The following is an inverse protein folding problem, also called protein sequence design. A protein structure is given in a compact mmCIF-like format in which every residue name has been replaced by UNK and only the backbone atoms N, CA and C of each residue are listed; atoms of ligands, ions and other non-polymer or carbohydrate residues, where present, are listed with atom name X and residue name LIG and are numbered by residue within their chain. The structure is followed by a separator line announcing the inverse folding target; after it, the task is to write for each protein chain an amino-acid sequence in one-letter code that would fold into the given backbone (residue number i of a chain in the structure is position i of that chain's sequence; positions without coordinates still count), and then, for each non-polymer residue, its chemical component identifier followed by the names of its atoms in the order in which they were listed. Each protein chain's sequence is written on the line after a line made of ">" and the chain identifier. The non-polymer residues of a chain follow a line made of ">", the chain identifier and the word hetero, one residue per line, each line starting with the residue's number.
data_IF_808014303629
#
_entry.id   IF_808014303629
#
_cell.length_a   1.000
_cell.length_b   1.000
_cell.length_c   1.000
_cell.angle_alpha   90.00
_cell.angle_beta   90.00
_cell.angle_gamma   90.00
#
_symmetry.space_group_name_H-M   'P 1'
#
loop_
_entity.id
_entity.type
_entity.pdbx_description
1 polymer ?
#
# COMPACT_ATOMS: atom_id res chain seq x y z
N UNK A 1 -50.15 -76.89 -2.32
CA UNK A 1 -50.66 -76.12 -2.66
C UNK A 1 -50.93 -74.70 -3.09
N UNK A 2 -50.50 -74.51 -4.17
CA UNK A 2 -50.94 -72.76 -4.32
C UNK A 2 -50.61 -71.67 -3.66
N UNK A 3 -49.54 -70.76 -4.21
CA UNK A 3 -49.75 -69.54 -5.04
C UNK A 3 -50.30 -68.84 -4.23
N UNK A 4 -49.58 -66.96 -4.51
CA UNK A 4 -49.90 -66.26 -4.99
C UNK A 4 -49.75 -64.42 -4.72
N UNK A 5 -48.51 -64.14 -4.49
CA UNK A 5 -47.90 -62.87 -5.71
C UNK A 5 -49.04 -61.84 -5.04
N UNK A 6 -48.03 -60.65 -4.58
CA UNK A 6 -47.60 -59.61 -5.16
C UNK A 6 -46.81 -58.93 -4.71
N UNK A 7 -45.56 -58.99 -5.22
CA UNK A 7 -44.32 -57.63 -5.71
C UNK A 7 -45.03 -56.39 -5.60
N UNK A 8 -43.94 -55.44 -4.91
CA UNK A 8 -43.26 -54.28 -5.73
C UNK A 8 -41.95 -54.18 -4.69
N UNK A 9 -40.69 -53.68 -4.89
CA UNK A 9 -40.12 -53.51 -6.61
C UNK A 9 -39.25 -52.83 -6.45
N UNK A 10 -37.96 -53.60 -6.56
CA UNK A 10 -36.69 -52.37 -7.51
C UNK A 10 -35.80 -51.94 -6.41
N UNK A 11 -34.37 -52.44 -7.13
CA UNK A 11 -33.62 -52.15 -8.11
C UNK A 11 -32.24 -51.98 -7.47
N UNK A 12 -31.39 -53.53 -7.97
CA UNK A 12 -30.92 -53.50 -8.65
C UNK A 12 -28.76 -52.37 -9.01
N UNK A 13 -27.99 -52.58 -9.42
CA UNK A 13 -26.92 -51.85 -9.61
C UNK A 13 -25.76 -51.65 -9.10
N UNK A 14 -24.97 -52.80 -8.86
CA UNK A 14 -23.77 -52.84 -9.50
C UNK A 14 -22.80 -51.44 -9.11
N UNK A 15 -21.59 -51.78 -8.56
CA UNK A 15 -20.30 -51.37 -8.93
C UNK A 15 -19.75 -50.09 -9.91
N UNK A 16 -19.54 -49.25 -9.71
CA UNK A 16 -17.81 -48.69 -10.06
C UNK A 16 -17.06 -47.17 -9.87
N UNK A 17 -16.01 -47.23 -9.11
CA UNK A 17 -15.34 -46.14 -9.29
C UNK A 17 -15.55 -44.65 -8.66
N UNK A 18 -15.36 -44.21 -8.11
CA UNK A 18 -14.16 -43.13 -8.15
C UNK A 18 -14.45 -41.64 -8.57
N UNK A 19 -14.30 -39.97 -7.96
CA UNK A 19 -13.38 -39.65 -7.82
C UNK A 19 -14.40 -38.34 -7.65
N UNK A 20 -13.13 -37.74 -6.56
CA UNK A 20 -13.53 -36.14 -5.90
C UNK A 20 -14.91 -36.06 -4.83
N UNK A 21 -14.89 -35.88 -3.57
CA UNK A 21 -15.14 -34.05 -2.89
C UNK A 21 -14.41 -34.20 -1.64
N UNK A 22 -14.10 -33.23 -1.64
CA UNK A 22 -13.01 -32.20 -0.15
C UNK A 22 -13.42 -33.12 0.87
N UNK A 23 -12.03 -32.73 1.39
CA UNK A 23 -11.31 -33.15 2.55
C UNK A 23 -12.26 -32.00 3.68
N UNK A 24 -12.24 -32.32 5.19
CA UNK A 24 -13.30 -31.75 5.84
C UNK A 24 -12.14 -30.50 6.53
N UNK A 25 -12.54 -29.52 6.92
CA UNK A 25 -12.50 -28.58 7.57
C UNK A 25 -10.92 -29.13 8.62
N UNK A 26 -9.68 -28.75 8.42
CA UNK A 26 -8.56 -28.71 8.92
C UNK A 26 -8.31 -27.07 9.37
N UNK A 27 -8.70 -26.45 10.66
CA UNK A 27 -8.06 -25.45 11.66
C UNK A 27 -8.12 -23.96 11.12
N UNK A 28 -9.55 -23.53 10.59
CA UNK A 28 -9.47 -21.75 10.52
C UNK A 28 -8.61 -20.84 11.87
N UNK A 29 -8.34 -21.80 12.84
CA UNK A 29 -7.95 -20.97 14.24
C UNK A 29 -6.48 -20.59 13.69
N UNK A 30 -5.69 -20.89 13.15
CA UNK A 30 -4.49 -20.08 12.93
C UNK A 30 -3.97 -18.96 12.32
N UNK A 31 -4.72 -17.83 11.79
CA UNK A 31 -5.01 -16.90 10.95
C UNK A 31 -5.40 -15.42 12.12
N UNK A 32 -5.39 -16.18 12.96
CA UNK A 32 -5.66 -15.38 13.99
C UNK A 32 -4.39 -14.25 15.42
N UNK A 33 -3.35 -14.88 14.92
CA UNK A 33 -1.67 -13.77 15.36
C UNK A 33 -1.88 -13.01 14.13
N UNK A 34 -2.15 -11.92 13.64
CA UNK A 34 -1.83 -11.02 12.96
C UNK A 34 -1.04 -10.56 14.12
N UNK A 35 0.45 -10.75 13.90
CA UNK A 35 1.27 -9.98 15.05
C UNK A 35 1.50 -8.93 14.98
N UNK A 36 1.57 -7.86 16.26
CA UNK A 36 2.07 -6.84 16.03
C UNK A 36 3.87 -6.35 15.90
N UNK A 37 3.64 -6.83 14.29
CA UNK A 37 5.23 -6.19 13.34
C UNK A 37 5.22 -5.21 14.43
N UNK A 38 5.74 -4.49 14.24
CA UNK A 38 5.91 -2.77 14.13
C UNK A 38 6.07 -2.42 12.94
N UNK A 39 4.85 -1.62 13.29
CA UNK A 39 4.74 -1.20 11.11
C UNK A 39 5.90 -0.21 10.64
N UNK A 40 6.09 -0.53 9.48
CA UNK A 40 7.50 -0.19 8.77
C UNK A 40 7.20 1.39 9.17
N UNK A 41 8.16 1.97 9.38
CA UNK A 41 8.15 3.53 9.18
C UNK A 41 7.55 3.97 7.63
N UNK A 42 6.58 5.35 7.79
CA UNK A 42 6.39 5.54 6.30
C UNK A 42 6.98 7.21 6.64
N UNK A 43 7.89 7.25 5.32
CA UNK A 43 8.01 8.79 4.83
C UNK A 43 7.26 9.54 3.95
N UNK A 44 6.63 10.70 4.92
CA UNK A 44 5.74 11.52 3.93
C UNK A 44 6.16 12.91 4.02
N UNK A 45 6.08 12.97 2.29
CA UNK A 45 6.48 14.52 2.11
C UNK A 45 5.59 15.35 1.28
N UNK A 46 5.29 16.66 1.84
CA UNK A 46 4.20 17.30 1.71
C UNK A 46 2.96 17.35 2.72
N UNK A 47 2.98 18.20 3.56
CA UNK A 47 1.77 18.29 4.50
C UNK A 47 1.05 19.55 4.09
N UNK A 48 0.29 19.82 3.10
CA UNK A 48 -0.40 20.52 2.53
C UNK A 48 -2.01 19.63 2.80
N UNK A 49 -3.03 20.73 2.49
CA UNK A 49 -4.12 20.61 2.38
C UNK A 49 -4.61 19.04 1.97
N UNK A 50 -4.10 18.30 1.26
CA UNK A 50 -4.31 16.70 1.00
C UNK A 50 -3.23 16.09 2.21
N UNK A 51 -2.25 16.60 2.24
CA UNK A 51 -1.40 15.73 2.64
C UNK A 51 -1.62 15.47 3.97
N UNK A 52 -1.32 16.69 4.99
CA UNK A 52 -1.81 16.66 6.06
C UNK A 52 -3.31 15.56 6.64
N UNK A 53 -4.27 15.34 6.38
CA UNK A 53 -5.54 14.47 6.56
C UNK A 53 -4.84 12.91 6.90
N UNK A 54 -3.77 13.04 5.29
CA UNK A 54 -3.31 11.99 4.79
C UNK A 54 -2.30 11.30 5.93
N UNK A 55 -1.51 11.94 6.36
CA UNK A 55 -0.69 11.79 7.58
C UNK A 55 -1.43 11.18 8.82
N UNK A 56 -1.51 12.22 9.17
CA UNK A 56 -3.11 12.06 10.29
C UNK A 56 -3.62 10.92 10.40
N UNK A 57 -4.08 10.42 9.37
CA UNK A 57 -5.11 9.02 9.33
C UNK A 57 -4.16 8.00 9.60
N UNK A 58 -2.74 8.26 8.84
CA UNK A 58 -1.62 6.72 9.21
C UNK A 58 -1.51 6.43 10.29
N UNK A 59 -0.65 8.07 11.04
CA UNK A 59 -0.40 8.07 12.53
C UNK A 59 -1.66 7.38 13.41
N UNK A 60 -2.99 7.92 13.14
CA UNK A 60 -3.75 7.32 14.14
C UNK A 60 -4.11 6.10 13.93
N UNK A 61 -3.96 5.21 12.37
CA UNK A 61 -3.73 3.87 12.50
C UNK A 61 -2.54 3.43 12.91
N UNK A 62 -1.41 4.09 14.23
CA UNK A 62 -0.11 3.40 14.21
C UNK A 62 1.13 3.04 13.78
N UNK A 63 1.11 3.73 12.24
CA UNK A 63 2.42 4.04 11.27
C UNK A 63 3.12 4.68 11.87
N UNK A 64 4.84 4.54 12.24
CA UNK A 64 5.28 5.49 12.73
C UNK A 64 6.20 6.32 10.87
N UNK A 65 5.54 7.61 11.57
CA UNK A 65 6.13 8.69 10.25
C UNK A 65 7.49 9.19 10.08
N UNK A 66 7.76 9.42 9.15
CA UNK A 66 8.88 10.47 9.10
C UNK A 66 8.27 11.51 8.15
N UNK A 67 8.46 12.73 8.60
CA UNK A 67 7.99 13.95 8.11
C UNK A 67 8.86 14.91 7.61
N UNK A 68 8.60 15.03 6.14
CA UNK A 68 8.89 16.60 5.70
C UNK A 68 8.57 17.06 5.23
N UNK A 69 8.50 18.38 5.13
CA UNK A 69 7.42 19.65 4.62
C UNK A 69 9.33 20.78 4.03
N UNK A 70 8.71 21.69 3.05
CA UNK A 70 9.40 22.80 3.01
C UNK A 70 9.02 24.02 3.48
N UNK A 71 7.66 24.21 4.38
CA UNK A 71 7.33 24.74 5.20
C UNK A 71 7.35 24.03 7.15
N UNK A 72 8.29 24.49 7.54
CA UNK A 72 8.21 24.04 8.89
C UNK A 72 7.45 23.93 9.89
N UNK A 73 6.12 24.68 9.87
CA UNK A 73 5.27 25.17 10.35
C UNK A 73 4.10 24.08 10.18
N UNK A 74 4.14 23.49 9.15
CA UNK A 74 3.20 22.40 8.81
C UNK A 74 3.62 20.77 9.48
N UNK A 75 4.70 21.11 9.84
CA UNK A 75 5.22 19.91 10.75
C UNK A 75 5.27 19.92 11.99
N UNK A 76 5.12 21.36 12.26
CA UNK A 76 4.74 21.10 14.32
C UNK A 76 3.51 20.43 14.39
N UNK A 77 2.58 20.12 14.32
CA UNK A 77 1.31 19.58 14.73
C UNK A 77 1.94 17.62 14.50
N UNK A 78 2.60 17.11 13.47
CA UNK A 78 3.49 16.14 14.41
C UNK A 78 4.37 15.83 14.88
N UNK A 79 5.60 16.69 14.98
CA UNK A 79 6.66 17.04 16.00
C UNK A 79 6.01 17.03 17.12
N UNK A 80 5.09 17.83 17.76
CA UNK A 80 4.28 17.66 19.07
C UNK A 80 3.42 16.57 19.22
N UNK A 81 2.91 15.46 18.21
CA UNK A 81 2.56 14.08 18.14
C UNK A 81 3.58 13.01 18.88
N UNK A 82 4.87 13.49 18.52
CA UNK A 82 5.85 12.49 18.74
C UNK A 82 6.45 11.69 17.41
N UNK A 83 5.50 12.47 15.95
CA UNK A 83 6.89 11.72 14.87
C UNK A 83 7.93 12.50 14.67
N UNK A 84 8.72 11.74 13.72
CA UNK A 84 10.07 12.06 13.36
C UNK A 84 10.23 12.85 12.38
N UNK A 85 10.38 14.01 12.57
CA UNK A 85 10.47 15.26 11.32
C UNK A 85 12.01 15.72 11.01
N UNK A 86 12.50 15.70 9.50
CA UNK A 86 13.41 15.51 9.06
C UNK A 86 13.52 16.49 8.55
N UNK A 87 14.86 16.64 8.32
CA UNK A 87 15.35 18.53 7.38
C UNK A 87 15.45 18.47 5.98
N UNK A 88 15.03 16.76 5.41
CA UNK A 88 15.51 17.07 3.83
C UNK A 88 14.76 15.81 3.37
N UNK A 89 13.92 15.87 2.12
CA UNK A 89 13.75 14.34 1.37
C UNK A 89 14.41 13.21 1.38
N UNK A 90 15.83 13.81 1.18
CA UNK A 90 16.71 12.65 1.28
C UNK A 90 16.99 11.84 2.59
N UNK A 91 17.15 12.40 4.03
CA UNK A 91 16.70 12.46 5.31
C UNK A 91 15.47 11.47 5.39
N UNK A 92 14.07 11.52 4.93
CA UNK A 92 12.95 10.36 4.60
C UNK A 92 13.52 9.58 4.19
N UNK A 93 14.06 9.38 2.58
CA UNK A 93 14.51 8.19 2.04
C UNK A 93 15.71 7.44 2.85
N UNK A 94 16.97 8.12 3.64
CA UNK A 94 17.49 6.69 4.62
C UNK A 94 16.82 6.10 5.58
N UNK A 95 15.88 6.73 6.19
CA UNK A 95 15.42 6.47 7.60
C UNK A 95 13.73 5.43 7.01
N UNK A 96 13.20 5.96 5.70
CA UNK A 96 12.06 4.87 5.37
C UNK A 96 11.80 4.31 3.93
N UNK A 97 11.69 2.96 3.83
CA UNK A 97 11.22 2.36 2.79
C UNK A 97 10.51 2.03 1.88
N UNK A 98 8.90 2.96 2.41
CA UNK A 98 7.90 3.42 1.71
C UNK A 98 7.81 5.11 2.03
N UNK A 99 8.04 5.80 1.06
CA UNK A 99 7.83 7.27 1.14
C UNK A 99 6.74 7.47 0.17
N UNK A 100 5.97 8.16 0.69
CA UNK A 100 4.53 8.92 -0.34
C UNK A 100 4.93 10.50 0.00
N UNK A 101 4.93 10.94 -1.45
CA UNK A 101 4.61 12.27 -1.68
C UNK A 101 3.59 13.11 -2.17
N UNK A 102 3.21 14.29 -1.89
CA UNK A 102 1.81 14.91 -1.75
C UNK A 102 2.13 16.57 -2.10
N UNK A 103 2.58 16.88 -4.00
CA UNK A 103 3.28 17.94 -3.70
C UNK A 103 2.39 18.94 -4.94
N UNK A 104 2.27 20.14 -4.72
CA UNK A 104 1.32 21.18 -5.57
C UNK A 104 2.18 20.99 -7.31
N UNK A 105 2.92 20.88 -7.35
CA UNK A 105 3.29 21.20 -8.43
C UNK A 105 4.72 20.37 -9.32
N UNK A 106 4.92 19.91 -10.21
CA UNK A 106 5.76 19.01 -11.15
C UNK A 106 7.08 19.34 -10.74
N UNK A 107 7.37 20.89 -10.60
CA UNK A 107 8.40 21.64 -9.68
C UNK A 107 9.13 20.76 -8.48
N UNK A 108 8.08 20.89 -7.82
CA UNK A 108 8.29 20.90 -6.31
C UNK A 108 8.34 18.76 -5.88
N UNK A 109 8.34 18.55 -7.54
CA UNK A 109 7.70 16.72 -7.36
C UNK A 109 9.79 16.63 -7.95
N UNK A 110 10.06 17.15 -8.90
CA UNK A 110 10.97 17.01 -9.60
C UNK A 110 12.75 17.75 -8.52
N UNK A 111 11.78 18.20 -7.97
CA UNK A 111 12.81 18.73 -6.60
C UNK A 111 13.54 18.01 -5.68
N UNK A 112 11.77 17.68 -4.97
CA UNK A 112 12.11 16.21 -4.25
C UNK A 112 12.36 15.25 -4.38
N UNK A 113 12.44 14.46 -5.90
CA UNK A 113 12.98 13.77 -5.90
C UNK A 113 14.61 13.14 -6.49
N UNK A 114 14.54 14.54 -7.22
CA UNK A 114 16.54 14.53 -8.20
C UNK A 114 16.89 15.77 -7.57
N UNK A 115 16.52 16.94 -7.19
CA UNK A 115 17.20 17.73 -6.56
C UNK A 115 18.19 17.89 -5.33
N UNK A 116 18.78 18.63 -5.27
CA UNK A 116 20.17 18.37 -4.42
C UNK A 116 20.36 17.85 -3.59
N UNK A 117 19.44 17.98 -2.89
CA UNK A 117 19.00 17.07 -0.88
C UNK A 117 17.81 15.69 -1.30
N UNK A 118 17.34 15.85 -2.66
CA UNK A 118 15.89 14.61 -3.10
C UNK A 118 16.38 13.66 -2.96
N UNK A 119 14.86 12.39 -2.59
CA UNK A 119 14.73 11.44 -2.79
C UNK A 119 15.92 10.84 -2.83
N UNK A 120 15.80 10.60 -4.22
CA UNK A 120 16.84 9.69 -5.31
C UNK A 120 18.75 9.43 -4.71
N UNK A 121 19.19 10.82 -3.91
CA UNK A 121 20.28 10.90 -3.57
C UNK A 121 20.28 9.41 -2.18
N UNK A 122 19.82 9.02 -1.35
CA UNK A 122 19.45 8.24 0.01
C UNK A 122 18.53 7.01 -0.42
N UNK A 123 18.06 6.81 -1.86
CA UNK A 123 16.80 5.75 -1.84
C UNK A 123 17.52 4.99 -1.16
N UNK A 124 16.95 3.71 -0.73
CA UNK A 124 17.01 2.47 -0.75
C UNK A 124 17.01 1.55 -2.14
N UNK A 125 17.61 0.19 -1.96
CA UNK A 125 17.41 -0.39 -3.07
C UNK A 125 16.20 -1.17 -2.56
N UNK A 126 14.99 -1.39 -3.60
CA UNK A 126 13.50 -2.03 -3.00
C UNK A 126 12.42 -1.02 -2.36
N UNK A 127 13.36 0.08 -2.29
CA UNK A 127 12.21 1.58 -1.21
C UNK A 127 10.60 1.06 -2.36
N UNK A 128 9.46 1.54 -1.66
CA UNK A 128 8.68 2.01 -3.13
C UNK A 128 8.19 3.04 -2.21
N UNK A 129 8.37 3.95 -3.58
CA UNK A 129 7.91 5.49 -3.92
C UNK A 129 6.67 5.83 -4.29
N UNK A 130 5.48 6.19 -3.78
CA UNK A 130 3.98 6.35 -3.96
C UNK A 130 3.76 7.73 -3.98
N UNK A 131 4.31 8.37 -5.20
CA UNK A 131 3.76 9.74 -5.56
C UNK A 131 1.85 10.17 -5.91
N UNK A 132 1.44 10.67 -5.14
CA UNK A 132 0.37 11.19 -4.89
C UNK A 132 -0.42 12.52 -5.56
N UNK A 133 0.53 13.19 -5.65
CA UNK A 133 0.83 14.57 -6.27
C UNK A 133 0.12 14.40 -7.80
N UNK A 134 -0.75 15.77 -8.30
CA UNK A 134 -1.82 15.81 -9.35
C UNK A 134 -0.77 16.11 -10.40
N UNK A 135 0.56 15.70 -11.23
CA UNK A 135 1.74 16.61 -11.71
C UNK A 135 1.88 15.87 -13.11
N UNK A 136 2.38 16.32 -13.79
CA UNK A 136 2.18 15.99 -15.75
C UNK A 136 2.36 14.92 -15.83
N UNK A 137 1.66 13.94 -16.26
CA UNK A 137 2.52 12.28 -16.76
C UNK A 137 3.42 12.16 -17.85
N UNK A 138 3.92 13.21 -18.43
CA UNK A 138 5.19 13.08 -18.90
C UNK A 138 6.40 12.82 -17.71
N UNK A 139 6.12 14.15 -16.52
CA UNK A 139 7.36 14.33 -15.76
C UNK A 139 7.40 12.85 -14.73
N UNK A 140 5.75 12.25 -14.06
CA UNK A 140 5.66 10.89 -13.72
C UNK A 140 6.25 9.83 -13.96
N UNK A 141 6.26 9.80 -15.72
CA UNK A 141 7.37 8.78 -16.13
C UNK A 141 8.79 8.94 -16.20
N UNK A 142 9.24 10.50 -16.28
CA UNK A 142 10.71 10.68 -16.40
C UNK A 142 10.93 9.69 -14.66
N UNK A 143 10.54 10.49 -13.20
CA UNK A 143 10.48 10.62 -11.95
C UNK A 143 10.70 8.86 -12.22
N UNK A 144 9.51 8.32 -12.62
CA UNK A 144 9.80 6.10 -12.26
C UNK A 144 10.78 5.58 -13.26
N UNK A 145 11.27 6.34 -14.42
CA UNK A 145 12.29 5.46 -14.88
C UNK A 145 13.81 5.83 -14.18
N UNK A 146 14.08 7.03 -13.35
CA UNK A 146 15.05 7.77 -12.38
C UNK A 146 14.84 6.45 -10.99
N UNK A 147 13.69 6.80 -10.33
CA UNK A 147 13.17 5.57 -9.50
C UNK A 147 14.24 4.29 -9.49
N UNK A 148 13.45 3.64 -11.11
CA UNK A 148 14.11 2.30 -11.52
C UNK A 148 15.75 1.91 -11.89
N UNK A 149 16.53 2.86 -12.23
CA UNK A 149 17.84 3.14 -12.10
C UNK A 149 18.43 2.53 -10.76
N UNK A 150 17.61 2.99 -9.37
CA UNK A 150 18.18 3.29 -8.54
C UNK A 150 17.78 1.73 -7.63
N UNK A 151 16.95 1.14 -8.24
CA UNK A 151 16.55 -0.14 -8.35
C UNK A 151 15.44 0.03 -6.63
N UNK A 152 14.69 0.81 -7.16
CA UNK A 152 13.79 1.48 -6.17
C UNK A 152 12.10 1.21 -7.43
N UNK A 153 10.94 1.12 -6.42
CA UNK A 153 10.19 0.97 -7.02
C UNK A 153 9.06 2.14 -7.19
N UNK A 154 8.42 2.86 -8.45
CA UNK A 154 7.96 3.69 -8.98
C UNK A 154 5.96 3.92 -8.76
N UNK A 155 5.48 4.12 -7.70
CA UNK A 155 4.10 4.20 -7.92
C UNK A 155 3.40 5.71 -8.05
N UNK A 156 2.38 5.68 -9.31
CA UNK A 156 1.97 7.04 -9.56
C UNK A 156 0.25 6.40 -9.29
N UNK A 157 -0.06 7.48 -7.70
CA UNK A 157 -1.73 7.22 -7.17
C UNK A 157 -2.10 8.46 -6.94
N UNK A 158 -2.23 9.07 -8.18
CA UNK A 158 -2.91 10.02 -8.13
C UNK A 158 -4.37 9.96 -7.36
N UNK A 159 -4.88 11.32 -6.22
CA UNK A 159 -5.84 11.13 -4.66
C UNK A 159 -7.10 11.18 -6.20
N UNK A 160 -7.86 10.46 -6.24
CA UNK A 160 -9.37 10.75 -6.47
C UNK A 160 -10.11 10.98 -5.55
N UNK A 161 -11.17 11.80 -5.12
CA UNK A 161 -12.13 11.86 -4.35
C UNK A 161 -10.98 13.55 -3.39
N UNK A 162 -12.95 13.77 -2.24
CA UNK A 162 -12.83 15.00 -1.07
C UNK A 162 -11.82 14.69 -0.28
N UNK A 163 -11.09 15.78 0.63
CA UNK A 163 -10.14 15.41 1.43
C UNK A 163 -10.23 14.17 2.41
N UNK A 164 -12.04 14.37 3.15
CA UNK A 164 -12.68 13.18 3.78
C UNK A 164 -12.59 11.30 3.61
N UNK A 165 -12.12 11.14 2.07
CA UNK A 165 -12.18 9.86 1.76
C UNK A 165 -10.68 9.41 1.71
N UNK A 166 -9.91 10.23 1.85
CA UNK A 166 -8.30 9.69 1.27
C UNK A 166 -7.71 8.26 1.99
N UNK A 167 -7.87 8.82 3.94
CA UNK A 167 -7.13 7.92 3.98
C UNK A 167 -7.57 6.88 4.27
N UNK A 168 -8.98 5.93 4.04
CA UNK A 168 -8.99 4.60 4.00
C UNK A 168 -8.67 4.21 2.68
N UNK A 169 -8.56 4.31 1.80
CA UNK A 169 -7.87 4.25 -0.09
C UNK A 169 -6.39 3.88 0.43
N UNK A 170 -5.55 4.89 1.09
CA UNK A 170 -4.02 4.70 1.11
C UNK A 170 -3.66 3.51 1.99
N UNK A 171 -4.25 2.83 3.39
CA UNK A 171 -4.42 1.89 3.88
C UNK A 171 -4.56 0.72 3.32
N UNK A 172 -5.63 0.46 2.54
CA UNK A 172 -6.42 -0.65 1.74
C UNK A 172 -5.09 -0.76 0.69
N UNK A 173 -4.48 0.08 0.48
CA UNK A 173 -3.72 -0.20 -0.65
C UNK A 173 -2.11 -0.38 -0.12
N UNK A 174 -2.08 -0.33 1.03
CA UNK A 174 -0.62 -0.73 1.69
C UNK A 174 -1.18 -1.96 2.09
N UNK A 175 -2.02 -2.70 2.29
CA UNK A 175 -3.07 -3.96 2.78
C UNK A 175 -2.72 -4.98 1.74
N UNK A 176 -2.81 -4.68 0.53
CA UNK A 176 -3.66 -5.33 0.07
C UNK A 176 -2.43 -6.39 -1.24
N UNK A 177 -1.68 -7.64 -0.97
CA UNK A 177 -1.24 -8.58 -1.66
C UNK A 177 0.03 -8.02 -2.38
N UNK A 178 0.86 -9.09 -2.96
CA UNK A 178 2.28 -9.19 -3.30
C UNK A 178 2.45 -7.76 -4.72
N UNK A 179 3.44 -7.30 -4.72
CA UNK A 179 3.63 -6.31 -4.97
C UNK A 179 4.03 -6.14 -6.69
N UNK A 180 3.55 -6.73 -7.51
CA UNK A 180 4.15 -7.35 -9.05
C UNK A 180 2.89 -7.16 -9.68
N UNK A 181 1.81 -6.97 -9.55
CA UNK A 181 0.33 -6.90 -10.75
C UNK A 181 -0.42 -5.89 -10.30
N UNK A 182 -0.87 -4.80 -11.35
CA UNK A 182 -2.44 -4.17 -11.36
C UNK A 182 -2.30 -2.71 -10.50
N UNK A 183 -1.66 -1.94 -11.15
CA UNK A 183 -1.62 -0.50 -10.71
C UNK A 183 -0.82 0.66 -11.49
N UNK A 184 -1.18 0.27 -13.23
CA UNK A 184 -1.77 1.27 -14.11
C UNK A 184 -2.99 1.43 -14.28
N UNK A 185 -3.26 2.96 -13.90
CA UNK A 185 -5.14 3.60 -14.28
C UNK A 185 -4.06 4.39 -15.47
N UNK A 186 -3.91 4.14 -16.47
CA UNK A 186 -4.18 4.58 -17.88
C UNK A 186 -3.98 3.24 -18.75
#
# INVERSE_FOLDING_TARGET
>A
MAASLRLRGAASGLRYWNRRQRPAAASLAAVCSRSMASKTPVGFIGLGNMGNPMAKNLMKHGYPLIIYDVFPDACKEFQDAGEQVVSSPADVAEKADRIITMLPTSINAIEAYSGANGILKKVKKGSLLIDSSTIDPAVSKELAKEVEKMGAVFMDAPVSGAPHVIGSSLERRMKRKPFTSCWCVR
#
